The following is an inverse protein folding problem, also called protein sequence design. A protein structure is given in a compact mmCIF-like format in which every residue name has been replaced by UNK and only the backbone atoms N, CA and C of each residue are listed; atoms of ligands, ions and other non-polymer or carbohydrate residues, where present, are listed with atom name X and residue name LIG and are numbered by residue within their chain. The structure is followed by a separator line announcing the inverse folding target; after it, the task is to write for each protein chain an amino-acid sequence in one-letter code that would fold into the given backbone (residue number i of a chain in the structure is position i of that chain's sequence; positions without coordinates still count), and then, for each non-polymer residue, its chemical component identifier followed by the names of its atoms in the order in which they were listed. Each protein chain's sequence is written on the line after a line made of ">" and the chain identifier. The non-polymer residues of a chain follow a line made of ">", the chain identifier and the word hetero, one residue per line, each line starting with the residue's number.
data_IF_131185777948
#
_entry.id   IF_131185777948
#
_cell.length_a   1.000
_cell.length_b   1.000
_cell.length_c   1.000
_cell.angle_alpha   90.00
_cell.angle_beta   90.00
_cell.angle_gamma   90.00
#
_symmetry.space_group_name_H-M   'P 1'
#
loop_
_entity.id
_entity.type
_entity.pdbx_description
1 polymer ?
#
# COMPACT_ATOMS: atom_id res chain seq x y z
N UNK A 1 21.72 51.77 1.03
CA UNK A 1 20.71 51.51 0.31
C UNK A 1 21.69 50.09 -0.47
N UNK A 2 21.48 49.13 0.32
CA UNK A 2 22.15 47.79 -0.50
C UNK A 2 21.04 46.87 -1.46
N UNK A 3 21.67 47.60 -2.72
CA UNK A 3 20.72 46.91 -3.99
C UNK A 3 21.22 45.31 -4.02
N UNK A 4 20.00 44.70 -3.25
CA UNK A 4 20.44 43.36 -3.71
C UNK A 4 19.99 42.48 -5.22
N UNK A 5 21.01 41.91 -5.42
CA UNK A 5 20.96 41.82 -7.32
C UNK A 5 20.17 40.51 -6.69
N UNK A 6 19.39 40.48 -7.52
CA UNK A 6 18.49 38.99 -7.38
C UNK A 6 19.19 37.83 -8.44
N UNK A 7 20.01 36.60 -7.78
CA UNK A 7 20.75 35.85 -8.93
C UNK A 7 20.00 34.82 -9.10
N UNK A 8 19.79 34.86 -10.43
CA UNK A 8 19.25 33.78 -10.93
C UNK A 8 20.01 32.44 -11.37
N UNK A 9 19.90 31.30 -10.72
CA UNK A 9 20.76 29.73 -10.69
C UNK A 9 19.98 28.92 -11.59
N UNK A 10 20.37 28.44 -12.78
CA UNK A 10 19.63 27.05 -13.16
C UNK A 10 20.19 26.16 -11.95
N UNK A 11 21.00 26.09 -11.76
CA UNK A 11 21.39 24.85 -10.72
C UNK A 11 20.57 24.77 -8.66
N UNK A 12 20.24 26.14 -9.30
CA UNK A 12 18.94 26.46 -7.45
C UNK A 12 17.59 25.91 -7.93
N UNK A 13 17.14 26.45 -9.01
CA UNK A 13 16.16 26.19 -9.79
C UNK A 13 15.92 24.45 -10.31
N UNK A 14 16.62 23.73 -10.78
CA UNK A 14 16.73 22.68 -10.77
C UNK A 14 16.74 21.54 -9.33
N UNK A 15 17.49 22.15 -8.15
CA UNK A 15 17.37 21.77 -7.42
C UNK A 15 15.93 21.83 -6.52
N UNK A 16 15.18 22.71 -6.68
CA UNK A 16 14.16 23.44 -5.95
C UNK A 16 12.95 22.40 -6.70
N UNK A 17 13.05 22.29 -8.13
CA UNK A 17 11.88 21.34 -9.48
C UNK A 17 12.24 19.76 -8.98
N UNK A 18 13.34 18.98 -8.79
CA UNK A 18 13.34 17.81 -7.95
C UNK A 18 13.30 17.81 -6.92
N UNK A 19 13.56 18.27 -5.55
CA UNK A 19 12.38 18.58 -4.48
C UNK A 19 11.01 18.41 -4.81
N UNK A 20 10.62 19.28 -5.37
CA UNK A 20 8.74 19.49 -5.41
C UNK A 20 9.06 17.86 -6.12
N UNK A 21 8.93 17.09 -6.92
CA UNK A 21 8.75 16.59 -7.66
C UNK A 21 8.76 15.36 -6.73
N UNK A 22 9.77 14.77 -5.57
CA UNK A 22 10.36 14.02 -5.01
C UNK A 22 9.10 13.92 -4.14
N UNK A 23 8.79 15.07 -3.20
CA UNK A 23 7.50 15.45 -2.16
C UNK A 23 6.51 15.25 -3.06
N UNK A 24 6.00 14.90 -4.04
CA UNK A 24 5.08 14.91 -4.94
C UNK A 24 4.52 13.32 -4.64
N UNK A 25 5.58 12.80 -5.64
CA UNK A 25 6.06 11.29 -5.28
C UNK A 25 5.62 10.17 -4.30
N UNK A 26 6.34 11.34 -2.99
CA UNK A 26 6.25 10.40 -1.89
C UNK A 26 4.91 10.68 -0.97
N UNK A 27 3.82 11.79 -1.52
CA UNK A 27 2.39 11.84 -1.22
C UNK A 27 1.81 11.20 -2.05
N UNK A 28 2.32 10.71 -3.49
CA UNK A 28 1.24 9.64 -3.76
C UNK A 28 1.72 8.68 -3.56
N UNK A 29 2.61 7.94 -3.35
CA UNK A 29 2.67 6.64 -2.65
C UNK A 29 2.20 6.62 -0.80
N UNK A 30 2.03 7.75 -0.02
CA UNK A 30 1.44 7.56 1.05
C UNK A 30 0.26 7.66 0.77
N UNK A 31 -0.40 8.14 0.19
CA UNK A 31 -1.92 7.99 -0.42
C UNK A 31 -2.54 6.75 -1.11
N UNK A 32 -1.14 5.95 -1.53
CA UNK A 32 -1.74 4.70 -2.25
C UNK A 32 -1.39 3.62 -1.22
N UNK A 33 -0.47 3.60 -0.03
CA UNK A 33 -0.69 2.81 0.80
C UNK A 33 -1.90 3.18 1.67
N UNK A 34 -2.07 4.05 1.96
CA UNK A 34 -3.36 4.29 3.02
C UNK A 34 -4.58 4.02 1.92
N UNK A 35 -5.05 4.01 0.80
CA UNK A 35 -5.81 3.50 0.40
C UNK A 35 -6.10 2.01 0.26
N UNK A 36 -5.05 1.26 -0.37
CA UNK A 36 -5.09 0.15 -0.04
C UNK A 36 -5.28 -0.65 1.53
N UNK A 37 -4.98 0.31 2.13
CA UNK A 37 -5.01 -0.09 3.64
C UNK A 37 -6.87 0.05 4.04
N UNK A 38 -7.06 0.99 3.64
CA UNK A 38 -8.46 1.36 3.44
C UNK A 38 -9.50 0.44 2.95
N UNK A 39 -9.10 -0.09 1.17
CA UNK A 39 -9.70 -0.90 0.89
C UNK A 39 -10.01 -2.47 1.66
N UNK A 40 -8.34 -3.12 2.25
CA UNK A 40 -8.70 -4.08 3.14
C UNK A 40 -9.61 -4.18 3.88
N UNK A 41 -9.92 -2.85 4.77
CA UNK A 41 -10.78 -2.61 5.51
C UNK A 41 -12.22 -2.31 5.86
N UNK A 42 -12.50 -1.73 3.94
CA UNK A 42 -13.51 -2.15 3.62
C UNK A 42 -13.80 -2.94 3.16
N UNK A 43 -13.21 -4.12 2.45
CA UNK A 43 -12.95 -5.11 1.66
C UNK A 43 -13.46 -4.84 0.16
N UNK A 44 -12.51 -3.54 -0.14
CA UNK A 44 -12.90 -3.20 -1.27
C UNK A 44 -11.56 -3.35 -2.18
N UNK A 45 -11.81 -3.97 -3.11
CA UNK A 45 -10.60 -4.26 -4.52
C UNK A 45 -9.91 -2.76 -4.60
N UNK A 46 -8.74 -2.57 -5.32
CA UNK A 46 -8.18 -1.34 -5.92
C UNK A 46 -9.00 -0.85 -7.25
N UNK A 47 -9.65 -1.69 -7.51
CA UNK A 47 -10.80 -1.25 -8.65
C UNK A 47 -12.03 -0.92 -8.17
N UNK A 48 -12.32 -0.55 -6.66
CA UNK A 48 -13.45 -0.14 -6.18
C UNK A 48 -14.66 -1.21 -5.65
N UNK A 49 -14.10 -2.63 -6.09
CA UNK A 49 -15.24 -3.80 -6.48
C UNK A 49 -15.43 -4.32 -4.75
N UNK A 50 -16.27 -5.18 -4.34
CA UNK A 50 -16.21 -5.83 -2.68
C UNK A 50 -15.04 -6.97 -3.28
N UNK A 51 -15.04 -7.78 -2.31
CA UNK A 51 -13.93 -8.62 -2.05
C UNK A 51 -15.13 -9.87 -2.72
N UNK A 52 -15.06 -10.68 -2.99
CA UNK A 52 -15.64 -11.90 -3.23
C UNK A 52 -15.83 -12.91 -1.92
N UNK A 53 -16.90 -12.99 -1.59
CA UNK A 53 -17.52 -14.08 -0.53
C UNK A 53 -16.24 -14.79 -0.89
N UNK A 54 -15.76 -15.92 0.43
CA UNK A 54 -15.92 -17.40 0.51
C UNK A 54 -16.81 -18.27 0.15
N UNK A 55 -17.02 -19.36 -0.62
CA UNK A 55 -18.30 -20.03 -0.97
C UNK A 55 -18.44 -20.62 0.17
N UNK A 56 -19.18 -20.00 1.14
CA UNK A 56 -20.39 -20.17 1.85
C UNK A 56 -19.25 -21.77 3.40
N UNK A 57 -17.90 -21.76 2.87
CA UNK A 57 -17.51 -22.47 3.87
C UNK A 57 -16.45 -21.05 4.66
N UNK A 58 -17.08 -20.66 5.58
CA UNK A 58 -15.91 -20.68 7.33
C UNK A 58 -15.35 -21.56 7.86
N UNK A 59 -14.13 -21.43 8.31
CA UNK A 59 -13.94 -22.20 9.58
C UNK A 59 -14.32 -21.61 10.72
N UNK A 60 -15.28 -20.72 10.85
CA UNK A 60 -15.78 -20.63 11.86
C UNK A 60 -16.53 -21.50 12.61
N UNK A 61 -17.13 -22.33 12.37
CA UNK A 61 -18.33 -23.22 12.51
C UNK A 61 -17.28 -24.68 13.31
N UNK A 62 -16.25 -24.66 12.29
CA UNK A 62 -15.50 -25.59 12.56
C UNK A 62 -14.27 -25.01 13.89
N UNK A 63 -13.98 -24.17 14.57
CA UNK A 63 -13.60 -23.15 15.22
C UNK A 63 -14.08 -23.47 16.51
N UNK A 64 -15.78 -22.85 16.14
CA UNK A 64 -16.69 -23.03 17.45
C UNK A 64 -16.82 -24.46 18.10
N UNK A 65 -16.72 -25.22 17.19
CA UNK A 65 -16.74 -27.16 17.95
C UNK A 65 -15.59 -27.44 18.61
N UNK A 66 -14.43 -26.89 17.88
CA UNK A 66 -13.34 -26.82 19.06
C UNK A 66 -13.02 -25.72 20.14
N UNK A 67 -14.22 -25.17 20.48
CA UNK A 67 -13.98 -24.39 21.60
C UNK A 67 -13.40 -23.11 21.48
N UNK A 68 -12.65 -23.07 20.00
CA UNK A 68 -11.74 -21.76 20.10
C UNK A 68 -12.40 -20.59 19.41
N UNK A 69 -13.70 -20.24 19.32
CA UNK A 69 -14.36 -19.45 19.14
C UNK A 69 -13.69 -18.52 18.12
N UNK A 70 -14.49 -16.88 17.92
CA UNK A 70 -13.68 -15.90 16.66
C UNK A 70 -12.71 -15.61 17.78
N UNK A 71 -12.01 -15.62 17.14
CA UNK A 71 -10.53 -14.88 17.95
C UNK A 71 -10.22 -13.75 16.63
N UNK A 72 -10.51 -12.49 16.99
CA UNK A 72 -10.59 -11.48 15.94
C UNK A 72 -9.08 -11.78 16.02
N UNK A 73 -8.58 -11.19 14.18
CA UNK A 73 -7.68 -10.91 14.01
C UNK A 73 -6.07 -10.62 14.98
N UNK A 74 -6.96 -9.26 15.67
CA UNK A 74 -5.83 -8.59 16.83
C UNK A 74 -5.39 -9.32 17.95
N UNK A 75 -6.17 -10.27 18.53
CA UNK A 75 -6.02 -10.91 19.81
C UNK A 75 -5.83 -12.57 19.27
N UNK A 76 -4.86 -12.87 18.04
CA UNK A 76 -3.98 -14.16 17.86
C UNK A 76 -2.51 -13.79 18.05
N UNK A 77 -2.20 -14.54 19.49
CA UNK A 77 -0.78 -14.26 19.95
C UNK A 77 0.16 -14.74 18.75
N UNK A 78 0.64 -13.33 18.14
CA UNK A 78 1.89 -13.41 17.55
C UNK A 78 3.17 -14.06 18.37
N UNK A 79 3.58 -15.57 17.63
CA UNK A 79 4.51 -16.00 18.34
C UNK A 79 5.60 -15.30 18.14
N UNK A 80 6.58 -15.37 19.71
CA UNK A 80 7.87 -14.68 19.48
C UNK A 80 8.68 -15.63 19.33
N UNK A 81 9.37 -15.56 18.51
CA UNK A 81 10.94 -15.96 18.05
C UNK A 81 11.29 -15.32 16.76
N UNK A 82 12.54 -15.02 16.89
CA UNK A 82 13.91 -14.94 17.68
C UNK A 82 15.07 -14.87 17.37
N UNK A 83 15.96 -14.62 17.52
CA UNK A 83 17.59 -13.59 17.26
C UNK A 83 18.27 -13.68 15.88
N UNK A 84 17.61 -14.25 15.04
CA UNK A 84 18.11 -14.82 13.77
C UNK A 84 17.36 -14.52 12.74
N UNK A 85 17.33 -13.10 12.61
CA UNK A 85 17.72 -12.58 11.55
C UNK A 85 16.87 -13.03 10.21
N UNK A 86 15.74 -13.71 9.62
CA UNK A 86 14.85 -13.27 9.16
C UNK A 86 13.03 -13.75 9.79
N UNK A 87 12.97 -12.74 10.29
CA UNK A 87 11.71 -12.36 10.64
C UNK A 87 10.30 -12.53 10.24
N UNK A 88 10.11 -13.50 9.52
CA UNK A 88 8.39 -13.39 8.98
C UNK A 88 7.69 -14.14 10.22
N UNK A 89 7.16 -13.27 10.97
CA UNK A 89 6.64 -13.61 12.20
C UNK A 89 5.34 -13.19 11.96
N UNK A 90 4.14 -14.31 11.72
CA UNK A 90 3.13 -14.83 11.57
C UNK A 90 1.88 -13.58 11.49
N UNK A 91 2.33 -12.54 10.69
CA UNK A 91 1.13 -11.42 10.03
C UNK A 91 -0.13 -12.30 8.91
N UNK A 92 -1.07 -12.76 9.64
CA UNK A 92 -1.98 -12.83 8.97
C UNK A 92 -3.05 -11.86 8.75
N UNK A 93 -2.42 -10.95 8.55
CA UNK A 93 -2.90 -9.66 8.59
C UNK A 93 -2.61 -9.09 6.63
N UNK A 94 -3.30 -8.92 6.11
CA UNK A 94 -2.88 -8.09 4.73
C UNK A 94 -2.30 -6.87 4.65
N UNK A 95 -1.65 -6.43 5.81
CA UNK A 95 -1.35 -5.15 6.58
C UNK A 95 -0.32 -4.94 6.24
N UNK A 96 0.82 -5.79 5.55
CA UNK A 96 1.89 -5.76 5.58
C UNK A 96 2.49 -4.75 4.06
N UNK A 97 2.43 -3.56 3.75
CA UNK A 97 3.35 -3.32 3.02
C UNK A 97 4.09 -2.30 3.73
N UNK A 98 4.98 -1.92 2.69
CA UNK A 98 6.05 -1.33 3.30
C UNK A 98 6.15 0.10 1.85
N UNK A 99 5.99 1.47 2.46
CA UNK A 99 5.99 2.59 1.65
C UNK A 99 8.03 2.74 1.68
N UNK A 100 8.25 3.33 0.40
CA UNK A 100 9.83 3.97 0.06
C UNK A 100 9.33 4.79 -0.63
N UNK A 101 9.79 5.80 -0.03
CA UNK A 101 9.72 7.32 -0.11
C UNK A 101 10.32 7.76 -1.71
N UNK A 102 10.23 8.71 -2.31
CA UNK A 102 11.19 8.88 -3.35
C UNK A 102 12.20 10.01 -3.49
N UNK A 103 13.44 9.57 -3.32
CA UNK A 103 14.80 10.64 -3.17
C UNK A 103 14.96 11.57 -4.24
N UNK A 104 15.52 12.78 -4.11
CA UNK A 104 16.37 13.08 -5.36
C UNK A 104 16.97 12.43 -6.49
N UNK A 105 18.00 11.32 -6.23
CA UNK A 105 18.54 10.59 -7.06
C UNK A 105 17.58 9.42 -7.41
N UNK A 106 16.81 8.88 -6.86
CA UNK A 106 15.61 7.62 -7.57
C UNK A 106 14.56 8.53 -8.44
N UNK A 107 13.93 9.69 -7.54
CA UNK A 107 12.97 10.05 -8.23
C UNK A 107 11.50 8.95 -8.67
N UNK A 108 11.48 8.06 -7.54
CA UNK A 108 11.11 7.34 -7.55
C UNK A 108 10.35 6.94 -6.71
N UNK A 109 9.04 6.41 -6.17
CA UNK A 109 8.51 6.26 -4.45
C UNK A 109 7.73 5.08 -4.97
N UNK A 110 7.86 3.80 -4.27
CA UNK A 110 6.74 2.80 -3.76
C UNK A 110 6.34 2.25 -3.14
N UNK A 111 4.97 1.31 -3.35
CA UNK A 111 4.65 0.66 -2.09
C UNK A 111 4.99 -0.90 -2.84
N UNK A 112 5.36 -1.35 -1.37
CA UNK A 112 6.02 -2.90 -1.54
C UNK A 112 5.20 -4.03 -0.69
N UNK A 113 4.95 -4.95 -1.20
CA UNK A 113 4.57 -6.12 -0.23
C UNK A 113 5.33 -6.61 0.42
N UNK A 114 5.49 -6.51 1.75
CA UNK A 114 6.27 -7.63 2.65
C UNK A 114 6.10 -8.84 3.21
N UNK A 115 4.57 -9.43 2.80
CA UNK A 115 4.10 -10.09 3.41
C UNK A 115 3.96 -11.44 2.26
N UNK A 116 4.24 -12.46 2.32
CA UNK A 116 4.13 -13.36 0.77
C UNK A 116 2.56 -14.08 1.31
N UNK A 117 2.23 -13.66 2.62
CA UNK A 117 0.23 -14.35 2.56
C UNK A 117 -0.18 -13.30 2.08
N UNK A 118 0.18 -11.90 1.94
CA UNK A 118 -0.38 -11.18 0.85
C UNK A 118 -0.46 -11.23 -0.70
N UNK A 119 0.58 -11.89 -1.01
CA UNK A 119 0.89 -12.03 -2.38
C UNK A 119 -0.53 -13.49 -2.40
N UNK A 120 -0.21 -14.24 -2.11
CA UNK A 120 -1.39 -15.43 -2.08
C UNK A 120 -2.90 -14.76 -2.25
N UNK A 121 -2.99 -14.04 -1.95
CA UNK A 121 -4.60 -13.36 -1.36
C UNK A 121 -4.60 -12.27 -2.14
N UNK A 122 -3.76 -11.87 -3.27
CA UNK A 122 -4.17 -11.10 -4.07
C UNK A 122 -4.01 -11.81 -5.51
N UNK A 123 -2.90 -12.87 -5.54
CA UNK A 123 -3.51 -14.04 -6.55
C UNK A 123 -4.62 -15.14 -6.68
N UNK A 124 -5.57 -15.04 -5.63
CA UNK A 124 -5.84 -16.31 -5.21
C UNK A 124 -5.06 -18.01 -5.10
N UNK A 125 -5.59 -18.84 -4.80
CA UNK A 125 -5.28 -20.07 -4.22
C UNK A 125 -5.86 -20.71 -3.68
N UNK A 126 -5.41 -22.34 -4.27
CA UNK A 126 -6.15 -23.30 -3.51
C UNK A 126 -5.65 -23.62 -2.25
N UNK A 127 -6.42 -24.33 -1.74
CA UNK A 127 -6.02 -24.87 -0.11
C UNK A 127 -5.73 -26.04 -0.19
N UNK A 128 -4.35 -25.94 0.80
CA UNK A 128 -3.74 -27.72 0.59
C UNK A 128 -4.23 -28.35 1.56
N UNK A 129 -3.70 -29.78 0.84
CA UNK A 129 -4.11 -30.97 1.83
C UNK A 129 -4.64 -31.03 3.44
N UNK A 130 -3.42 -30.13 3.92
CA UNK A 130 -3.04 -30.36 5.29
C UNK A 130 -3.77 -28.72 6.40
N UNK A 131 -4.79 -28.22 5.06
CA UNK A 131 -5.61 -27.37 5.60
C UNK A 131 -6.53 -27.38 6.60
N UNK A 132 -7.20 -26.58 7.41
CA UNK A 132 -8.87 -26.77 8.15
C UNK A 132 -9.86 -26.96 7.09
N UNK A 133 -9.64 -26.84 5.72
CA UNK A 133 -10.77 -27.01 4.83
C UNK A 133 -10.28 -27.08 3.34
N UNK A 134 -9.27 -28.35 3.27
CA UNK A 134 -8.70 -28.76 1.93
C UNK A 134 -9.46 -28.76 0.46
N UNK A 135 -8.60 -28.33 -0.26
CA UNK A 135 -9.15 -28.64 -1.86
C UNK A 135 -9.75 -27.11 -2.36
N UNK A 136 -10.17 -25.65 -1.33
CA UNK A 136 -10.87 -24.74 -1.54
C UNK A 136 -10.30 -24.03 -2.32
N UNK A 137 -11.27 -23.38 -3.11
CA UNK A 137 -10.78 -22.09 -3.95
C UNK A 137 -10.78 -20.78 -3.19
N UNK A 138 -9.43 -20.16 -2.85
CA UNK A 138 -9.96 -18.62 -2.52
C UNK A 138 -9.59 -17.96 -3.50
N UNK A 139 -11.11 -17.02 -3.59
CA UNK A 139 -10.63 -16.27 -5.05
C UNK A 139 -9.78 -14.86 -4.90
N UNK A 140 -9.12 -14.43 -5.95
CA UNK A 140 -8.12 -13.54 -6.10
C UNK A 140 -9.10 -12.37 -5.27
N UNK A 141 -8.74 -11.10 -4.94
CA UNK A 141 -8.70 -10.19 -4.29
C UNK A 141 -8.44 -8.56 -5.14
N UNK A 142 -7.09 -8.90 -5.56
CA UNK A 142 -6.82 -7.90 -6.38
C UNK A 142 -6.95 -6.77 -5.08
N UNK A 143 -6.39 -6.67 -3.63
CA UNK A 143 -6.45 -5.47 -3.02
C UNK A 143 -5.01 -4.84 -2.71
N UNK A 144 -3.82 -5.12 -3.80
CA UNK A 144 -2.61 -4.71 -3.96
C UNK A 144 -2.75 -4.12 -5.32
N UNK A 145 -2.13 -3.02 -5.56
CA UNK A 145 -1.60 -2.46 -6.94
C UNK A 145 -2.00 -0.86 -6.71
N UNK A 146 -1.95 -0.34 -8.20
CA UNK A 146 -1.91 0.97 -7.89
C UNK A 146 -3.82 1.64 -7.85
N UNK A 147 -4.37 2.11 -6.90
CA UNK A 147 -5.61 2.07 -7.17
C UNK A 147 -6.51 3.31 -8.24
N UNK A 148 -8.03 2.87 -8.33
CA UNK A 148 -8.26 3.54 -9.85
C UNK A 148 -8.53 5.14 -9.54
N UNK A 149 -8.16 5.66 -8.39
CA UNK A 149 -8.25 6.35 -8.43
C UNK A 149 -6.48 7.32 -8.47
N UNK A 150 -5.72 6.90 -8.61
CA UNK A 150 -4.34 6.60 -8.49
C UNK A 150 -3.61 6.50 -9.71
N UNK A 151 -4.93 5.80 -10.68
CA UNK A 151 -4.41 5.21 -12.19
C UNK A 151 -4.44 6.76 -13.07
N UNK A 152 -3.43 6.80 -14.16
CA UNK A 152 -3.45 8.00 -15.10
C UNK A 152 -5.24 8.23 -15.59
N UNK A 153 -5.25 9.70 -15.52
CA UNK A 153 -6.80 9.77 -15.26
C UNK A 153 -7.70 9.82 -14.09
N UNK A 154 -6.77 9.13 -12.90
CA UNK A 154 -7.86 8.91 -12.18
C UNK A 154 -7.84 10.23 -11.09
N UNK A 155 -8.63 10.57 -10.51
CA UNK A 155 -9.02 12.00 -9.38
C UNK A 155 -7.96 12.63 -8.87
N UNK A 156 -7.22 11.29 -8.15
CA UNK A 156 -6.29 12.14 -7.17
C UNK A 156 -5.19 12.13 -8.17
N UNK A 157 -4.78 11.03 -8.78
CA UNK A 157 -3.87 11.40 -9.94
C UNK A 157 -3.29 12.89 -10.41
N UNK A 158 -4.66 13.18 -10.75
CA UNK A 158 -4.78 14.30 -11.74
C UNK A 158 -4.58 15.58 -10.62
N UNK A 159 -5.21 15.36 -9.28
CA UNK A 159 -4.52 16.36 -7.94
C UNK A 159 -3.00 16.77 -7.97
N UNK A 160 -2.80 15.17 -8.09
CA UNK A 160 -1.69 15.49 -7.61
C UNK A 160 -0.44 16.21 -8.67
N UNK A 161 -0.95 15.76 -10.02
CA UNK A 161 0.20 16.28 -11.05
C UNK A 161 -0.49 17.62 -10.82
N UNK A 162 -1.65 18.64 -11.10
CA UNK A 162 -1.79 19.97 -10.77
C UNK A 162 -1.28 20.43 -9.79
N UNK A 163 -1.29 20.16 -8.77
CA UNK A 163 -0.88 20.36 -7.43
C UNK A 163 0.60 20.49 -7.45
N UNK A 164 1.45 19.96 -8.58
CA UNK A 164 2.93 19.47 -8.85
C UNK A 164 3.31 20.99 -9.76
N UNK A 165 2.10 21.02 -10.53
CA UNK A 165 2.89 22.03 -11.60
C UNK A 165 2.10 23.32 -11.30
N UNK A 166 1.40 23.58 -9.96
CA UNK A 166 1.13 24.88 -9.27
C UNK A 166 2.48 25.30 -8.59
N UNK A 167 3.12 24.48 -7.74
CA UNK A 167 4.18 24.60 -6.76
C UNK A 167 5.61 24.44 -7.49
N UNK A 168 6.15 23.67 -9.07
CA UNK A 168 6.46 24.28 -9.50
C UNK A 168 6.65 25.79 -10.06
N UNK A 169 5.43 26.23 -10.55
CA UNK A 169 5.18 27.94 -11.08
C UNK A 169 5.29 28.50 -9.92
N UNK A 170 4.67 28.48 -9.10
CA UNK A 170 5.61 29.62 -7.97
C UNK A 170 6.65 29.62 -7.45
N UNK A 171 7.47 28.28 -7.69
CA UNK A 171 8.71 28.45 -7.06
C UNK A 171 9.73 28.88 -7.68
N UNK A 172 9.48 28.95 -8.71
CA UNK A 172 10.35 29.90 -10.30
C UNK A 172 9.69 31.44 -10.00
N UNK A 173 8.58 31.48 -9.77
CA UNK A 173 8.30 33.34 -10.10
C UNK A 173 8.80 34.16 -8.51
N UNK A 174 9.35 33.22 -7.67
CA UNK A 174 10.18 33.54 -6.17
C UNK A 174 11.52 33.77 -6.55
#
# INVERSE_FOLDING_TARGET
>A
MIKTRRNYSFKKAGNKLVGIIAETLTAMARYQNESIQRGIDTQTDIKGSKFAKLSTASTLPIRNRRGHGFTPLSTMKMGTVGASGRDFSTSKSLRATKMVPATRSSMESKVIMINEHGIYHNEGFTTGGKSMIPGKKVPKREWFGITKEMEKGGKQYETFVSTTLINITQSIKK
#
